data_IF_449833204732
#
_entry.id   IF_449833204732
#
_cell.length_a   1.000
_cell.length_b   1.000
_cell.length_c   1.000
_cell.angle_alpha   90.00
_cell.angle_beta   90.00
_cell.angle_gamma   90.00
#
_symmetry.space_group_name_H-M   'P 1'
#
loop_
_entity.id
_entity.type
_entity.pdbx_description
1 polymer ?
#
# COMPACT_ATOMS: atom_id res chain seq x y z
N UNK A 1 -27.04 -14.53 5.48
CA UNK A 1 -25.34 -14.62 5.22
C UNK A 1 -24.44 -14.46 5.45
N UNK A 2 -23.34 -15.37 5.37
CA UNK A 2 -22.10 -14.20 5.80
C UNK A 2 -21.56 -13.57 4.58
N UNK A 3 -21.75 -12.23 4.48
CA UNK A 3 -21.15 -11.82 3.74
C UNK A 3 -20.03 -10.26 4.13
N UNK A 4 -18.97 -10.18 2.90
CA UNK A 4 -18.27 -9.30 3.23
C UNK A 4 -18.96 -7.80 3.52
N UNK A 5 -18.18 -7.05 4.26
CA UNK A 5 -18.79 -5.65 4.94
C UNK A 5 -18.23 -4.48 4.21
N UNK A 6 -17.44 -4.98 3.34
CA UNK A 6 -17.07 -3.80 2.28
C UNK A 6 -17.83 -4.01 0.91
N UNK A 7 -17.82 -4.99 0.13
CA UNK A 7 -17.81 -5.66 -1.33
C UNK A 7 -19.95 -6.17 -1.40
N UNK A 8 -19.94 -6.53 -0.41
CA UNK A 8 -21.53 -7.17 0.16
C UNK A 8 -21.81 -8.98 -0.89
N UNK A 9 -20.78 -9.06 -0.97
CA UNK A 9 -20.80 -10.34 -1.67
C UNK A 9 -20.08 -11.70 -0.34
N UNK A 10 -20.09 -12.48 -1.18
CA UNK A 10 -20.25 -13.55 -0.27
C UNK A 10 -18.90 -14.53 -0.61
N UNK A 11 -18.84 -15.83 -0.43
CA UNK A 11 -17.60 -16.58 -0.41
C UNK A 11 -16.92 -16.80 -1.63
N UNK A 12 -18.34 -16.48 -2.51
CA UNK A 12 -18.31 -16.80 -4.30
C UNK A 12 -16.94 -15.78 -4.91
N UNK A 13 -16.32 -14.88 -3.96
CA UNK A 13 -15.60 -13.81 -4.47
C UNK A 13 -14.11 -14.39 -3.64
N UNK A 14 -14.04 -15.37 -2.80
CA UNK A 14 -13.15 -15.77 -2.11
C UNK A 14 -12.95 -16.10 -0.42
N UNK A 15 -12.20 -16.30 0.27
CA UNK A 15 -12.40 -16.53 1.25
C UNK A 15 -12.81 -15.62 2.88
N UNK A 16 -13.45 -15.49 3.23
CA UNK A 16 -14.37 -14.27 4.81
C UNK A 16 -13.74 -14.65 5.54
N UNK A 17 -12.65 -13.77 6.09
CA UNK A 17 -12.18 -13.79 7.58
C UNK A 17 -12.56 -12.74 8.13
N UNK A 18 -12.31 -13.05 9.95
CA UNK A 18 -12.26 -11.93 10.95
C UNK A 18 -10.50 -11.67 11.39
N UNK A 19 -10.50 -10.40 11.00
CA UNK A 19 -9.36 -9.77 11.44
C UNK A 19 -8.99 -8.81 12.55
N UNK A 20 -10.46 -8.93 13.14
CA UNK A 20 -10.70 -8.00 14.90
C UNK A 20 -11.34 -9.30 15.59
N UNK A 21 -12.05 -8.86 17.03
CA UNK A 21 -13.31 -9.81 17.61
C UNK A 21 -14.19 -8.87 16.52
N UNK A 22 -14.70 -8.11 16.26
CA UNK A 22 -15.99 -7.72 15.30
C UNK A 22 -16.47 -8.69 14.71
N UNK A 23 -17.79 -8.80 15.11
CA UNK A 23 -18.93 -9.55 14.12
C UNK A 23 -18.80 -9.93 12.79
N UNK A 24 -17.99 -8.83 12.09
CA UNK A 24 -17.92 -8.26 10.49
C UNK A 24 -17.09 -9.22 9.66
N UNK A 25 -17.46 -10.12 8.90
CA UNK A 25 -16.76 -10.64 8.09
C UNK A 25 -15.88 -9.60 6.72
N UNK A 26 -14.99 -10.13 6.12
CA UNK A 26 -14.13 -9.25 5.08
C UNK A 26 -13.55 -9.84 4.18
N UNK A 27 -13.19 -9.90 3.15
CA UNK A 27 -12.47 -10.68 1.86
C UNK A 27 -11.15 -9.81 2.56
N UNK A 28 -10.24 -11.25 2.37
CA UNK A 28 -8.86 -10.12 2.55
C UNK A 28 -7.70 -9.16 1.94
N UNK A 29 -8.52 -9.28 0.59
CA UNK A 29 -8.17 -8.28 -0.71
C UNK A 29 -8.80 -7.02 -0.40
N UNK A 30 -10.05 -7.29 -0.12
CA UNK A 30 -11.67 -6.42 -0.33
C UNK A 30 -10.58 -4.97 1.19
N UNK A 31 -10.32 -5.91 2.37
CA UNK A 31 -9.80 -5.35 3.53
C UNK A 31 -8.17 -3.92 3.07
N UNK A 32 -7.60 -5.10 2.36
CA UNK A 32 -6.77 -4.86 1.59
C UNK A 32 -6.38 -3.33 1.32
N UNK A 33 -7.23 -3.54 -0.13
CA UNK A 33 -7.79 -2.23 -1.08
C UNK A 33 -8.36 -1.52 0.24
N UNK A 34 -9.45 -1.38 1.09
CA UNK A 34 -9.37 -0.63 1.78
C UNK A 34 -8.81 0.24 2.54
N UNK A 35 -8.17 -0.78 3.03
CA UNK A 35 -6.58 0.14 3.65
C UNK A 35 -5.67 0.85 2.63
N UNK A 36 -5.15 0.40 2.04
CA UNK A 36 -4.84 1.58 0.64
C UNK A 36 -5.50 2.83 0.37
N UNK A 37 -6.31 2.57 0.54
CA UNK A 37 -7.80 3.81 0.43
C UNK A 37 -7.52 4.42 1.20
N UNK A 38 -7.18 3.85 2.50
CA UNK A 38 -6.96 4.58 4.00
C UNK A 38 -6.22 5.11 4.41
N UNK A 39 -4.61 5.09 3.21
CA UNK A 39 -3.05 5.37 4.00
C UNK A 39 -3.14 6.83 4.32
N UNK A 40 -1.91 6.94 5.42
CA UNK A 40 -2.51 8.55 6.06
C UNK A 40 -3.20 8.42 6.96
N UNK A 41 -4.43 7.58 7.36
CA UNK A 41 -5.48 7.79 8.39
C UNK A 41 -5.32 6.34 9.27
N UNK A 42 -6.08 6.54 10.62
CA UNK A 42 -6.09 5.34 11.46
C UNK A 42 -6.92 4.28 10.60
N UNK A 43 -7.74 4.48 10.14
CA UNK A 43 -8.23 2.76 9.04
C UNK A 43 -7.00 2.23 8.43
N UNK A 44 -6.05 2.81 8.14
CA UNK A 44 -4.63 2.27 7.49
C UNK A 44 -4.47 0.47 8.48
N UNK A 45 -4.47 0.97 9.85
CA UNK A 45 -3.51 0.25 11.13
C UNK A 45 -4.93 -0.55 11.36
N UNK A 46 -5.98 0.29 11.85
CA UNK A 46 -7.00 0.14 12.90
C UNK A 46 -8.67 -0.55 12.25
N UNK A 47 -9.59 -1.09 12.85
CA UNK A 47 -10.71 -1.51 12.61
C UNK A 47 -11.41 -0.44 12.95
N UNK A 48 -12.22 0.05 11.82
CA UNK A 48 -12.89 0.83 11.12
C UNK A 48 -14.35 1.27 12.78
N UNK A 49 -14.73 -0.12 12.98
CA UNK A 49 -15.97 -0.59 13.73
C UNK A 49 -15.25 -0.40 15.08
N UNK A 50 -14.23 -1.93 16.02
CA UNK A 50 -13.82 -1.72 16.91
C UNK A 50 -12.44 -0.58 17.56
N UNK A 51 -11.98 -0.33 16.37
CA UNK A 51 -10.15 0.00 16.63
C UNK A 51 -8.96 -0.64 16.95
N UNK A 52 -9.35 -1.87 16.67
CA UNK A 52 -8.62 -2.60 17.26
C UNK A 52 -7.00 -2.96 16.46
N UNK A 53 -5.88 -3.20 16.23
CA UNK A 53 -5.05 -3.55 15.38
C UNK A 53 -4.86 -4.36 14.18
N UNK A 54 -5.33 -3.95 12.95
CA UNK A 54 -4.96 -4.76 11.81
C UNK A 54 -3.63 -5.66 11.62
N UNK A 55 -3.35 -6.61 10.80
CA UNK A 55 -2.46 -7.19 10.86
C UNK A 55 -1.53 -6.18 9.53
N UNK A 56 -0.21 -6.24 9.67
CA UNK A 56 0.84 -5.55 8.52
C UNK A 56 0.07 -5.58 6.96
N UNK A 57 -0.02 -4.08 6.35
CA UNK A 57 -0.14 -3.65 5.53
C UNK A 57 0.18 -5.01 4.47
N UNK A 58 1.65 -5.09 4.43
CA UNK A 58 2.62 -6.06 3.56
C UNK A 58 1.88 -7.39 3.54
N UNK A 59 1.61 -8.02 5.09
CA UNK A 59 0.74 -9.41 5.49
C UNK A 59 -0.22 -9.49 4.60
N UNK A 60 -1.03 -8.53 4.41
CA UNK A 60 -2.71 -8.91 4.15
C UNK A 60 -2.52 -8.59 2.46
N UNK A 61 -1.37 -7.78 1.65
CA UNK A 61 -1.53 -7.74 0.41
C UNK A 61 -0.69 -8.52 -0.20
N UNK A 62 0.66 -8.97 0.55
CA UNK A 62 1.63 -9.87 -0.22
C UNK A 62 0.99 -11.67 -0.62
N UNK A 63 0.51 -11.51 -1.94
CA UNK A 63 0.49 -13.43 -1.74
C UNK A 63 1.35 -14.32 -0.97
N UNK A 64 1.42 -15.14 -0.53
CA UNK A 64 1.81 -16.25 0.08
C UNK A 64 3.26 -16.67 -0.95
N UNK A 65 3.21 -16.82 -2.14
CA UNK A 65 4.52 -17.23 -2.51
C UNK A 65 5.72 -16.24 -3.06
N UNK A 66 5.31 -14.80 -2.76
CA UNK A 66 6.08 -13.45 -3.17
C UNK A 66 6.55 -13.36 -2.09
N UNK A 67 5.99 -13.90 -0.49
CA UNK A 67 6.75 -13.81 0.98
C UNK A 67 8.20 -13.30 1.59
N UNK A 68 8.43 -14.72 0.46
CA UNK A 68 10.52 -14.83 0.30
C UNK A 68 10.87 -14.00 -0.11
N UNK A 69 10.49 -13.26 -1.48
CA UNK A 69 11.26 -12.83 -2.50
C UNK A 69 11.56 -11.57 -1.70
N UNK A 70 12.97 -11.16 -1.65
CA UNK A 70 13.74 -9.85 -1.26
C UNK A 70 13.96 -8.90 -2.68
N UNK A 71 13.39 -7.51 -2.65
CA UNK A 71 13.95 -6.98 -3.78
C UNK A 71 14.19 -5.52 -2.76
N UNK A 72 14.61 -4.83 -3.94
CA UNK A 72 15.37 -3.00 -3.68
C UNK A 72 14.05 -2.33 -4.32
N UNK A 73 12.89 -1.86 -3.77
CA UNK A 73 12.38 -0.98 -4.30
C UNK A 73 12.44 0.06 -4.75
N UNK A 74 11.96 0.44 -5.70
CA UNK A 74 12.09 1.61 -6.18
C UNK A 74 10.67 2.75 -6.91
N UNK A 75 10.74 3.69 -6.60
CA UNK A 75 9.66 4.72 -7.12
C UNK A 75 9.75 5.73 -8.10
N UNK A 76 9.32 5.65 -9.07
CA UNK A 76 9.18 6.50 -10.44
C UNK A 76 8.79 8.21 -9.92
N UNK A 77 9.64 9.06 -10.73
CA UNK A 77 9.50 10.24 -10.31
C UNK A 77 9.13 10.93 -11.81
N UNK A 78 7.43 10.88 -12.13
CA UNK A 78 7.19 11.40 -13.40
C UNK A 78 7.72 12.70 -14.21
N UNK A 79 8.10 13.14 -13.41
CA UNK A 79 8.66 15.08 -14.13
C UNK A 79 9.91 14.78 -14.31
N UNK A 80 10.82 14.08 -13.47
CA UNK A 80 12.23 13.85 -13.81
C UNK A 80 12.80 12.60 -14.51
N UNK A 81 11.66 11.56 -14.97
CA UNK A 81 11.86 10.10 -15.66
C UNK A 81 12.94 9.54 -14.68
N UNK A 82 13.11 9.92 -13.19
CA UNK A 82 14.12 9.08 -12.08
C UNK A 82 13.57 8.09 -11.26
N UNK A 83 13.97 7.06 -11.27
CA UNK A 83 13.47 6.05 -10.13
C UNK A 83 14.56 6.73 -8.80
N UNK A 84 13.88 6.34 -7.69
CA UNK A 84 14.29 6.25 -6.16
C UNK A 84 14.64 5.62 -5.61
N UNK A 85 15.68 4.46 -5.07
CA UNK A 85 15.72 3.35 -4.21
C UNK A 85 14.15 4.54 -3.11
N UNK A 86 13.89 3.10 -2.52
CA UNK A 86 12.73 3.42 -1.01
C UNK A 86 12.53 2.54 -0.10
N UNK A 87 12.48 2.81 1.09
CA UNK A 87 12.66 1.81 2.23
C UNK A 87 11.36 2.49 3.15
N UNK A 88 10.60 1.62 3.60
CA UNK A 88 9.52 1.50 4.44
C UNK A 88 10.03 2.03 5.75
N UNK A 89 9.40 3.48 6.49
CA UNK A 89 9.34 3.40 7.85
C UNK A 89 10.05 4.94 7.98
N UNK A 90 9.98 5.63 8.83
CA UNK A 90 10.33 7.13 8.90
C UNK A 90 11.37 7.24 8.54
N UNK A 91 12.69 6.85 8.73
CA UNK A 91 13.70 7.10 7.86
C UNK A 91 13.92 7.12 6.49
N UNK A 92 13.24 6.24 6.23
CA UNK A 92 13.39 5.45 4.26
C UNK A 92 12.13 6.96 3.53
N UNK A 93 11.27 7.52 4.73
CA UNK A 93 10.12 8.49 4.22
C UNK A 93 11.09 10.01 4.40
N UNK A 94 12.19 10.38 5.52
CA UNK A 94 12.61 11.30 5.70
C UNK A 94 13.55 11.14 4.45
N UNK A 95 14.68 10.18 3.80
CA UNK A 95 15.55 10.12 2.99
C UNK A 95 14.46 10.72 1.81
N UNK A 96 13.76 10.17 1.73
CA UNK A 96 12.96 9.77 0.19
C UNK A 96 12.41 11.91 -0.14
N UNK A 97 12.04 12.34 1.35
CA UNK A 97 11.61 13.42 1.01
C UNK A 97 13.12 14.60 0.83
N UNK A 98 13.56 14.37 1.54
CA UNK A 98 15.45 15.23 1.54
C UNK A 98 15.62 14.78 -0.41
N UNK A 99 15.97 13.68 -0.60
CA UNK A 99 15.94 13.41 -2.24
C UNK A 99 15.02 14.27 -3.07
N UNK A 100 13.91 14.35 -2.79
CA UNK A 100 12.94 15.09 -3.53
C UNK A 100 13.07 16.84 -3.32
N UNK A 101 13.24 17.06 -2.53
CA UNK A 101 13.68 18.35 -2.18
C UNK A 101 15.07 18.76 -3.03
N UNK A 102 16.11 18.05 -3.03
CA UNK A 102 17.20 18.21 -3.30
C UNK A 102 16.88 18.01 -5.00
N UNK A 103 16.47 17.28 -5.70
CA UNK A 103 15.88 16.97 -7.05
C UNK A 103 15.31 18.37 -7.79
N UNK A 104 14.01 18.44 -6.80
CA UNK A 104 13.44 19.81 -7.40
C UNK A 104 13.52 20.80 -7.11
N UNK A 105 14.99 21.19 -6.29
CA UNK A 105 15.21 22.44 -5.87
C UNK A 105 14.39 23.29 -4.94
N UNK A 106 13.65 22.78 -4.07
CA UNK A 106 12.79 22.87 -2.84
C UNK A 106 13.23 23.18 -1.91
N UNK A 107 13.46 24.67 -0.69
CA UNK A 107 14.05 25.08 0.23
C UNK A 107 13.20 24.49 1.24
N UNK A 108 14.46 24.22 2.17
CA UNK A 108 13.71 23.56 3.55
C UNK A 108 12.57 24.13 4.09
N UNK A 109 12.52 25.36 3.99
CA UNK A 109 11.12 26.51 4.41
C UNK A 109 9.75 25.81 3.64
N UNK A 110 10.06 25.50 2.39
CA UNK A 110 8.84 25.25 1.37
C UNK A 110 8.26 24.08 2.05
N UNK A 111 7.04 23.86 1.79
CA UNK A 111 6.15 22.72 2.27
C UNK A 111 6.09 22.35 0.37
N UNK A 112 5.83 21.00 0.41
CA UNK A 112 5.54 20.04 -1.28
C UNK A 112 4.56 19.11 -1.08
N UNK A 113 3.82 18.67 -1.98
CA UNK A 113 2.65 17.27 -1.67
C UNK A 113 3.16 16.68 -2.57
N UNK A 114 2.61 15.26 -2.93
CA UNK A 114 3.26 13.90 -3.04
C UNK A 114 2.20 13.22 -3.82
N UNK A 115 1.73 13.13 -4.63
CA UNK A 115 0.80 12.03 -5.29
C UNK A 115 1.19 10.51 -5.54
N UNK A 116 1.15 9.62 -5.04
CA UNK A 116 1.26 8.12 -5.16
C UNK A 116 0.66 7.61 -6.64
N UNK A 117 0.81 7.22 -7.10
CA UNK A 117 0.03 6.43 -8.05
C UNK A 117 0.43 5.02 -8.31
N UNK A 118 0.29 4.11 -8.15
CA UNK A 118 0.01 2.76 -7.83
C UNK A 118 -0.74 1.85 -7.91
N UNK A 119 -0.35 0.48 -8.40
CA UNK A 119 -1.09 -0.68 -9.30
C UNK A 119 -1.81 -1.49 -7.87
N UNK A 120 -2.74 -1.37 -7.71
CA UNK A 120 -3.16 -2.62 -6.56
C UNK A 120 -2.79 -3.65 -6.51
N UNK A 121 -2.57 -4.38 -5.80
CA UNK A 121 -1.33 -6.15 -5.87
C UNK A 121 -3.05 -6.65 -6.36
N UNK A 122 -4.30 -6.77 -5.99
CA UNK A 122 -4.91 -7.84 -5.78
C UNK A 122 -5.98 -7.58 -6.95
N UNK A 123 -5.58 -6.47 -7.78
CA UNK A 123 -6.77 -6.18 -8.97
C UNK A 123 -6.45 -5.31 -10.07
N UNK A 124 -5.28 -5.40 -10.10
CA UNK A 124 -4.61 -4.55 -10.88
C UNK A 124 -4.77 -3.03 -11.08
N UNK A 125 -5.75 -2.41 -10.71
CA UNK A 125 -6.15 -0.95 -10.43
C UNK A 125 -5.35 -0.56 -10.35
N UNK A 126 -5.34 1.30 -10.84
CA UNK A 126 -4.50 2.29 -10.87
C UNK A 126 -4.86 2.77 -9.24
N UNK A 127 -4.25 2.97 -8.52
CA UNK A 127 -4.99 3.64 -6.99
C UNK A 127 -3.64 5.08 -7.03
N UNK A 128 -4.67 6.14 -6.68
CA UNK A 128 -3.96 7.67 -6.57
C UNK A 128 -4.18 7.67 -4.44
N UNK A 129 -2.80 8.07 -4.41
CA UNK A 129 -3.00 8.25 -2.85
C UNK A 129 -1.93 9.42 -2.44
N UNK A 130 -3.33 10.63 -1.83
CA UNK A 130 -2.43 12.10 -1.77
C UNK A 130 -1.52 12.41 -0.46
N UNK A 131 -0.47 13.13 -0.20
CA UNK A 131 0.74 13.21 0.68
C UNK A 131 1.39 12.07 1.14
N UNK A 132 2.12 13.23 1.88
CA UNK A 132 3.59 12.04 2.66
C UNK A 132 2.54 11.16 3.53
N UNK A 133 2.19 11.35 4.15
CA UNK A 133 1.33 10.05 4.77
C UNK A 133 0.92 9.08 4.63
N UNK A 134 0.80 8.76 3.39
CA UNK A 134 0.93 7.32 2.28
C UNK A 134 1.93 6.48 1.22
N UNK A 135 3.15 7.61 2.33
CA UNK A 135 4.32 6.38 1.52
C UNK A 135 4.38 5.39 1.91
N UNK A 136 4.06 5.22 3.34
CA UNK A 136 4.22 3.40 3.75
C UNK A 136 3.78 2.22 2.94
N UNK A 137 2.44 2.84 2.49
CA UNK A 137 1.29 2.46 1.92
C UNK A 137 1.76 2.16 0.27
N UNK A 138 2.12 3.24 -0.46
CA UNK A 138 3.11 3.40 -1.58
C UNK A 138 4.39 2.54 -1.45
N UNK A 139 5.36 2.46 -0.87
CA UNK A 139 6.28 1.90 -0.65
C UNK A 139 5.99 0.24 -0.74
N UNK A 140 5.01 -0.34 -0.10
CA UNK A 140 4.40 -1.44 0.18
C UNK A 140 3.71 -2.02 -1.34
N UNK A 141 3.00 -1.55 -1.80
CA UNK A 141 2.25 -1.52 -3.43
C UNK A 141 3.59 -1.40 -4.20
N UNK A 142 4.70 -0.59 -4.42
CA UNK A 142 5.61 -0.70 -5.40
C UNK A 142 6.71 -2.35 -4.79
N UNK A 143 6.69 -2.62 -3.56
CA UNK A 143 7.69 -3.86 -3.05
C UNK A 143 6.74 -4.98 -3.92
N UNK A 144 5.71 -5.11 -3.59
CA UNK A 144 4.87 -6.34 -4.33
C UNK A 144 4.91 -6.17 -5.51
N UNK A 145 4.75 -5.22 -6.45
CA UNK A 145 5.35 -5.20 -7.80
C UNK A 145 6.54 -5.55 -7.87
N UNK A 146 7.69 -4.87 -7.42
CA UNK A 146 8.82 -5.66 -7.89
C UNK A 146 8.91 -6.65 -7.46
N UNK A 147 8.48 -7.57 -6.38
CA UNK A 147 8.35 -8.98 -6.13
C UNK A 147 7.74 -9.65 -7.32
N UNK A 148 6.55 -8.97 -7.59
CA UNK A 148 6.13 -9.98 -8.97
C UNK A 148 6.77 -10.29 -10.18
N UNK A 149 7.67 -9.27 -10.50
CA UNK A 149 8.43 -8.69 -11.50
C UNK A 149 9.50 -9.96 -11.46
N UNK A 150 9.93 -9.97 -10.43
CA UNK A 150 11.58 -10.57 -10.05
C UNK A 150 11.12 -12.00 -10.40
N UNK A 151 9.81 -12.60 -9.71
CA UNK A 151 9.47 -14.01 -10.43
C UNK A 151 8.54 -14.20 -11.71
N UNK A 152 8.85 -13.23 -12.16
CA UNK A 152 8.06 -13.15 -13.65
C UNK A 152 6.64 -13.63 -13.92
N UNK A 153 6.33 -12.89 -12.72
CA UNK A 153 5.09 -12.62 -12.90
C UNK A 153 4.60 -10.96 -13.31
N UNK A 154 4.26 -10.76 -14.44
CA UNK A 154 4.49 -9.73 -15.55
C UNK A 154 2.94 -8.72 -14.76
N UNK A 155 2.95 -7.64 -14.61
CA UNK A 155 1.89 -7.10 -14.36
C UNK A 155 1.34 -6.56 -15.96
N UNK A 156 0.63 -7.73 -16.40
CA UNK A 156 -0.42 -7.35 -17.66
C UNK A 156 -1.42 -5.97 -17.41
#
# INVERSE_FOLDING_TARGET
EESCWICLEGTEKGPLERPCPCPRLVHRDCLGRWRLQSAGRRQENLCRFCGYSLPGLEESLTPAHLRATRVVTYMAIIHKNQALPVRPGAEGMAEFRARVRCLFGIPPDKQFNVSFECMAPSTGEVLVMNGMACFDAAVTCAAISAKKRAVGEGCG
#
